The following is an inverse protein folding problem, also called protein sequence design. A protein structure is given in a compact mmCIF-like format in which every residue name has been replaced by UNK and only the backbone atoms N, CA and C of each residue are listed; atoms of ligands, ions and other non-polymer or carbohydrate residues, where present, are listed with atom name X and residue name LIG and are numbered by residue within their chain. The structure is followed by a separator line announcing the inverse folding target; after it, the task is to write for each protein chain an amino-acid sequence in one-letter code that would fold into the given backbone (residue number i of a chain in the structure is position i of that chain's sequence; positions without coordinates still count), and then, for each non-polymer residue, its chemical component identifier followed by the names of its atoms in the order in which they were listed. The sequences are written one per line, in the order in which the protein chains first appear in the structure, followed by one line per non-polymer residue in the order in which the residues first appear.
data_IF_074316689620
#
_entry.id   IF_074316689620
#
_cell.length_a   1.000
_cell.length_b   1.000
_cell.length_c   1.000
_cell.angle_alpha   90.00
_cell.angle_beta   90.00
_cell.angle_gamma   90.00
#
_symmetry.space_group_name_H-M   'P 1'
#
loop_
_entity.id
_entity.type
_entity.pdbx_description
1 polymer ?
#
# COMPACT_ATOMS: atom_id res chain seq x y z
N UNK A 1 24.28 -24.45 31.24
CA UNK A 1 22.97 -24.81 30.73
C UNK A 1 22.07 -23.38 30.74
N UNK A 2 21.77 -22.61 29.95
CA UNK A 2 20.91 -21.69 29.76
C UNK A 2 19.91 -21.86 29.84
N UNK A 3 18.56 -21.22 30.61
CA UNK A 3 17.41 -21.64 30.31
C UNK A 3 17.07 -21.22 28.57
N UNK A 4 16.32 -22.16 28.43
CA UNK A 4 15.63 -21.80 26.60
C UNK A 4 14.43 -21.07 26.88
N UNK A 5 15.04 -19.21 26.80
CA UNK A 5 13.92 -19.03 27.48
C UNK A 5 13.11 -18.43 26.26
N UNK A 6 11.60 -19.53 26.69
CA UNK A 6 10.66 -19.72 25.37
C UNK A 6 10.29 -18.42 24.62
N UNK A 7 10.64 -18.78 23.33
CA UNK A 7 10.46 -17.23 22.56
C UNK A 7 9.37 -16.47 22.02
N UNK A 8 8.64 -15.97 22.82
CA UNK A 8 7.17 -15.26 23.24
C UNK A 8 7.23 -14.32 22.02
N UNK A 9 6.66 -14.55 20.80
CA UNK A 9 6.22 -13.99 19.77
C UNK A 9 4.78 -12.69 19.54
N UNK A 10 5.16 -11.69 19.21
CA UNK A 10 4.10 -11.51 19.02
C UNK A 10 3.99 -11.03 17.57
N UNK A 11 3.42 -11.16 16.65
CA UNK A 11 2.76 -10.80 15.22
C UNK A 11 1.69 -9.41 15.04
N UNK A 12 2.21 -8.09 14.71
CA UNK A 12 1.33 -7.02 14.91
C UNK A 12 1.08 -7.21 13.21
N UNK A 13 -0.25 -6.80 12.94
CA UNK A 13 -0.98 -6.63 11.59
C UNK A 13 -1.52 -5.35 11.45
N UNK A 14 -1.46 -4.73 10.36
CA UNK A 14 -1.52 -3.26 10.00
C UNK A 14 -1.93 -3.08 8.55
N UNK A 15 -3.23 -3.88 8.41
CA UNK A 15 -4.20 -4.11 6.83
C UNK A 15 -4.23 -2.90 6.36
N UNK A 16 -4.01 -3.15 4.84
CA UNK A 16 -5.23 -1.64 4.29
C UNK A 16 -6.48 -1.25 4.53
N UNK A 17 -7.37 -0.13 4.41
CA UNK A 17 -8.59 0.20 4.04
C UNK A 17 -8.95 -0.75 2.71
N UNK A 18 -10.32 -1.94 3.40
CA UNK A 18 -11.34 -2.54 2.33
C UNK A 18 -11.47 -4.05 2.55
N UNK A 19 -11.84 -4.11 4.20
CA UNK A 19 -12.09 -5.18 5.28
C UNK A 19 -13.72 -4.68 4.68
N UNK A 20 -14.17 -6.03 3.88
CA UNK A 20 -15.84 -6.38 3.47
C UNK A 20 -16.45 -6.75 4.72
N UNK A 21 -16.01 -7.36 5.43
CA UNK A 21 -15.98 -8.08 6.91
C UNK A 21 -15.11 -8.03 7.99
N UNK A 22 -15.69 -7.04 8.97
CA UNK A 22 -14.09 -7.49 10.27
C UNK A 22 -13.81 -8.96 10.30
N UNK A 23 -12.31 -8.68 10.64
CA UNK A 23 -11.14 -9.76 10.21
C UNK A 23 -11.19 -10.49 9.53
N UNK A 24 -11.76 -10.35 8.16
CA UNK A 24 -11.93 -11.31 7.01
C UNK A 24 -10.21 -11.45 6.54
N UNK A 25 -9.49 -10.02 6.65
CA UNK A 25 -7.95 -9.72 5.96
C UNK A 25 -7.31 -10.69 6.82
N UNK A 26 -7.79 -10.11 8.28
CA UNK A 26 -6.96 -10.76 9.46
C UNK A 26 -6.76 -12.20 9.45
N UNK A 27 -8.04 -13.01 9.66
CA UNK A 27 -8.24 -14.43 9.27
C UNK A 27 -7.40 -15.19 8.15
N UNK A 28 -7.69 -14.30 7.20
CA UNK A 28 -6.79 -14.86 6.01
C UNK A 28 -5.34 -14.58 6.24
N UNK A 29 -4.86 -13.44 6.65
CA UNK A 29 -3.60 -13.44 7.35
C UNK A 29 -3.04 -14.41 7.98
N UNK A 30 -3.82 -14.96 9.32
CA UNK A 30 -3.01 -16.07 10.09
C UNK A 30 -3.38 -16.94 9.55
N UNK A 31 -4.32 -17.31 8.77
CA UNK A 31 -4.11 -18.87 7.80
C UNK A 31 -2.87 -18.84 7.13
N UNK A 32 -2.63 -17.73 6.41
CA UNK A 32 -1.21 -17.87 5.35
C UNK A 32 -0.37 -18.01 6.20
N UNK A 33 -0.24 -17.00 7.23
CA UNK A 33 0.69 -16.99 8.34
C UNK A 33 1.17 -18.60 8.70
N UNK A 34 0.47 -19.13 9.18
CA UNK A 34 0.34 -20.75 9.72
C UNK A 34 0.12 -21.56 8.55
N UNK A 35 1.38 -22.50 9.47
CA UNK A 35 1.55 -24.28 8.73
C UNK A 35 -0.44 -25.01 9.07
N UNK A 36 -1.37 -25.66 8.22
CA UNK A 36 -2.12 -26.04 8.95
C UNK A 36 -1.49 -27.70 9.74
N UNK A 37 -2.28 -28.05 10.61
CA UNK A 37 -2.07 -29.51 11.12
C UNK A 37 -3.18 -29.94 10.80
N UNK A 38 -2.94 -31.34 10.65
CA UNK A 38 -4.40 -32.36 9.87
C UNK A 38 -5.04 -31.74 8.96
N UNK A 39 -5.14 -30.35 8.35
CA UNK A 39 -6.02 -29.64 7.74
C UNK A 39 -6.74 -28.60 8.41
N UNK A 40 -6.73 -28.22 9.48
CA UNK A 40 -7.40 -27.02 10.54
C UNK A 40 -5.63 -26.50 10.91
N UNK A 41 -6.57 -24.98 10.72
CA UNK A 41 -5.73 -24.06 11.35
C UNK A 41 -6.17 -23.71 12.98
N UNK A 42 -4.93 -23.66 13.97
CA UNK A 42 -4.66 -24.02 14.77
C UNK A 42 -4.63 -22.33 16.23
N UNK A 43 -5.64 -21.80 15.39
CA UNK A 43 -5.75 -20.33 15.93
C UNK A 43 -6.99 -20.22 16.56
N UNK A 44 -7.31 -19.31 17.55
CA UNK A 44 -7.94 -18.84 18.91
C UNK A 44 -8.23 -17.45 18.70
N UNK A 45 -9.76 -16.85 18.76
CA UNK A 45 -9.74 -15.99 19.31
C UNK A 45 -9.38 -15.98 21.03
N UNK A 46 -8.73 -14.81 21.28
CA UNK A 46 -8.68 -14.32 22.87
C UNK A 46 -8.96 -12.50 22.98
N UNK A 47 -9.74 -12.56 23.93
CA UNK A 47 -9.98 -10.87 24.50
C UNK A 47 -8.39 -10.31 24.02
N UNK A 48 -8.50 -8.85 23.72
CA UNK A 48 -7.14 -8.51 23.71
C UNK A 48 -7.23 -7.25 25.14
N UNK A 49 -6.58 -7.69 25.91
CA UNK A 49 -6.67 -7.02 27.15
C UNK A 49 -5.25 -5.44 26.87
N UNK A 50 -5.38 -5.52 25.91
CA UNK A 50 -4.08 -3.70 25.51
C UNK A 50 -5.18 -3.00 25.57
N UNK A 51 -4.40 -1.99 26.92
CA UNK A 51 -5.58 -0.87 27.45
C UNK A 51 -5.60 0.15 25.88
N UNK A 52 -6.97 1.13 26.36
CA UNK A 52 -7.55 1.93 25.43
C UNK A 52 -7.68 1.45 23.42
N UNK A 53 -7.54 0.48 22.97
CA UNK A 53 -7.85 0.05 21.98
C UNK A 53 -8.90 -1.41 22.14
N UNK A 54 -10.04 -0.50 22.28
CA UNK A 54 -11.37 -1.19 22.52
C UNK A 54 -11.49 -2.01 21.33
N UNK A 55 -11.12 -2.02 20.35
CA UNK A 55 -10.83 -2.54 19.15
C UNK A 55 -10.27 -3.40 18.09
N UNK A 56 -8.89 -3.48 18.92
CA UNK A 56 -7.14 -4.70 19.01
C UNK A 56 -8.15 -6.06 19.35
N UNK A 57 -7.74 -6.65 18.33
CA UNK A 57 -8.00 -8.64 17.85
C UNK A 57 -7.24 -9.15 18.16
N UNK A 58 -6.99 -10.30 18.76
CA UNK A 58 -6.36 -11.08 19.45
C UNK A 58 -6.52 -12.55 18.67
N UNK A 59 -5.57 -13.18 18.08
CA UNK A 59 -5.89 -14.70 17.57
C UNK A 59 -4.38 -15.04 18.87
N UNK A 60 -4.33 -16.32 19.32
CA UNK A 60 -3.47 -16.91 20.00
C UNK A 60 -3.23 -18.25 18.88
N UNK A 61 -1.88 -18.85 18.07
CA UNK A 61 -1.61 -19.56 17.89
C UNK A 61 -0.68 -20.55 18.97
N UNK A 62 -1.42 -21.59 19.73
CA UNK A 62 -0.59 -21.59 20.50
C UNK A 62 0.59 -22.80 20.08
N UNK A 63 0.59 -23.55 19.37
CA UNK A 63 1.42 -24.28 18.93
C UNK A 63 2.75 -23.73 18.50
N UNK A 64 2.74 -22.60 18.02
CA UNK A 64 3.57 -21.50 17.87
C UNK A 64 4.13 -20.77 18.44
N UNK A 65 3.28 -21.04 19.93
CA UNK A 65 4.00 -19.76 21.06
C UNK A 65 3.37 -18.29 20.76
N UNK A 66 3.11 -18.42 19.42
CA UNK A 66 2.62 -16.93 18.74
C UNK A 66 1.38 -16.29 19.22
N UNK A 67 0.98 -14.90 18.93
CA UNK A 67 -0.04 -14.18 19.41
C UNK A 67 -0.09 -13.58 18.34
N UNK A 68 -1.34 -13.11 17.06
CA UNK A 68 -1.24 -12.12 16.24
C UNK A 68 -2.12 -11.51 16.86
N UNK A 69 -2.01 -9.91 16.36
CA UNK A 69 -2.83 -8.56 16.98
C UNK A 69 -3.45 -7.98 15.52
N UNK A 70 -4.61 -7.29 15.25
CA UNK A 70 -5.20 -6.35 14.33
C UNK A 70 -4.98 -5.34 14.85
N UNK A 71 -4.16 -4.18 14.21
CA UNK A 71 -4.45 -2.65 14.67
C UNK A 71 -5.43 -2.29 13.56
N UNK A 72 -6.67 -2.06 13.52
CA UNK A 72 -8.14 -1.91 13.53
C UNK A 72 -8.21 -0.33 13.79
N UNK A 73 -7.81 0.11 12.51
CA UNK A 73 -7.62 2.00 12.18
C UNK A 73 -8.47 2.71 11.14
N UNK A 74 -9.66 1.76 10.72
CA UNK A 74 -10.64 2.47 10.01
C UNK A 74 -11.55 3.05 10.18
N UNK A 75 -12.20 2.66 11.49
CA UNK A 75 -12.74 4.20 12.30
C UNK A 75 -12.66 5.90 12.44
N UNK A 76 -10.83 5.70 11.97
CA UNK A 76 -10.57 6.89 12.43
C UNK A 76 -10.32 8.01 11.03
N UNK A 77 -10.36 7.33 10.10
CA UNK A 77 -10.62 7.60 8.62
C UNK A 77 -12.36 7.70 8.07
N UNK A 78 -12.80 8.97 8.48
CA UNK A 78 -14.11 9.48 8.63
C UNK A 78 -14.36 10.63 7.16
N UNK A 79 -13.02 10.93 6.88
CA UNK A 79 -13.29 12.09 5.64
C UNK A 79 -13.70 12.13 4.72
N UNK A 80 -13.62 12.93 3.63
CA UNK A 80 -14.69 12.68 2.17
C UNK A 80 -13.74 11.77 1.39
N UNK A 81 -14.78 11.23 0.86
CA UNK A 81 -14.27 9.61 -0.01
C UNK A 81 -13.32 10.50 -1.62
N UNK A 82 -13.23 11.39 -1.50
CA UNK A 82 -12.91 12.25 -2.72
C UNK A 82 -11.47 13.10 -2.45
N UNK A 83 -11.37 13.48 -0.82
CA UNK A 83 -10.10 14.24 -0.77
C UNK A 83 -8.87 13.61 -1.23
N UNK A 84 -7.90 14.93 -1.89
CA UNK A 84 -6.50 14.66 -2.66
C UNK A 84 -6.55 13.43 -3.82
N UNK A 85 -7.61 12.35 -4.51
CA UNK A 85 -7.71 11.47 -5.40
C UNK A 85 -7.42 12.10 -6.67
N UNK A 86 -8.35 13.01 -7.00
CA UNK A 86 -7.89 13.86 -8.46
C UNK A 86 -7.01 14.24 -9.04
N UNK A 87 -6.04 15.22 -7.69
CA UNK A 87 -4.82 15.82 -8.21
C UNK A 87 -3.70 14.93 -8.42
N UNK A 88 -4.01 13.77 -7.60
CA UNK A 88 -2.65 12.62 -7.48
C UNK A 88 -3.23 11.84 -8.34
N UNK A 89 -4.30 11.52 -9.27
CA UNK A 89 -4.69 10.78 -9.98
C UNK A 89 -3.67 11.58 -11.53
N UNK A 90 -4.29 12.85 -11.35
CA UNK A 90 -3.65 13.37 -12.40
C UNK A 90 -2.04 13.41 -12.56
N UNK A 91 -1.38 13.73 -11.47
CA UNK A 91 -0.12 13.46 -11.36
C UNK A 91 0.84 12.02 -11.58
N UNK A 92 -0.27 11.24 -11.38
CA UNK A 92 0.20 9.60 -11.96
C UNK A 92 -0.06 9.64 -13.71
N UNK A 93 -1.40 10.19 -14.05
CA UNK A 93 -1.41 9.83 -15.40
C UNK A 93 -1.19 10.61 -16.30
N UNK A 94 -1.01 12.75 -15.98
CA UNK A 94 -0.29 13.54 -16.80
C UNK A 94 1.55 13.39 -16.60
N UNK A 95 1.23 12.07 -17.46
CA UNK A 95 3.35 11.59 -18.12
C UNK A 95 3.20 11.38 -19.32
N UNK A 96 4.79 11.54 -19.34
CA UNK A 96 5.37 10.96 -20.91
C UNK A 96 5.31 9.39 -20.31
N UNK A 97 4.85 8.45 -21.53
CA UNK A 97 5.21 6.86 -21.10
C UNK A 97 6.20 6.53 -20.35
N UNK A 98 7.81 7.22 -21.09
CA UNK A 98 8.82 6.69 -20.17
C UNK A 98 9.01 7.30 -18.77
N UNK A 99 7.99 8.02 -18.13
CA UNK A 99 8.08 8.44 -16.32
C UNK A 99 6.98 7.69 -15.76
N UNK A 100 6.02 6.83 -16.30
CA UNK A 100 5.19 6.10 -16.11
C UNK A 100 5.97 4.71 -15.04
N UNK A 101 5.74 4.66 -13.87
CA UNK A 101 5.96 3.19 -12.96
C UNK A 101 5.67 2.08 -14.36
N UNK A 102 6.36 0.63 -14.16
CA UNK A 102 6.11 0.05 -15.13
C UNK A 102 4.81 -1.11 -14.59
N UNK A 103 4.95 -1.00 -13.31
CA UNK A 103 3.63 -1.59 -12.86
C UNK A 103 1.88 -0.62 -13.30
N UNK A 104 2.31 0.66 -13.44
CA UNK A 104 0.86 1.55 -14.16
C UNK A 104 0.78 1.80 -15.52
N UNK A 105 2.03 1.45 -15.85
CA UNK A 105 2.00 1.82 -17.27
C UNK A 105 1.31 0.85 -18.44
N UNK A 106 0.26 -0.45 -18.13
CA UNK A 106 -0.70 -0.65 -19.20
C UNK A 106 -1.70 -0.36 -18.65
N UNK A 107 -1.97 0.04 -17.65
CA UNK A 107 -3.40 0.86 -17.29
C UNK A 107 -3.43 2.48 -17.40
N UNK A 108 -2.04 3.29 -17.75
CA UNK A 108 -1.69 4.64 -18.23
C UNK A 108 -2.26 4.19 -19.91
N UNK A 109 -1.70 3.26 -20.72
CA UNK A 109 -2.20 3.45 -21.88
C UNK A 109 -3.42 2.33 -22.16
N UNK A 110 -4.40 2.19 -21.42
CA UNK A 110 -5.66 2.02 -21.60
C UNK A 110 -6.59 3.42 -21.42
N UNK A 111 -6.13 3.89 -20.14
CA UNK A 111 -6.93 5.28 -20.00
C UNK A 111 -6.55 6.26 -21.30
N UNK A 112 -5.42 6.53 -21.63
CA UNK A 112 -5.00 7.28 -22.24
C UNK A 112 -6.11 7.31 -23.91
N UNK A 113 -5.89 5.78 -23.91
CA UNK A 113 -6.60 5.04 -25.30
C UNK A 113 -8.37 5.21 -25.46
N UNK A 114 -8.49 5.05 -24.12
CA UNK A 114 -9.72 5.95 -23.96
C UNK A 114 -10.18 7.46 -24.00
N UNK A 115 -9.09 8.25 -23.87
CA UNK A 115 -9.26 9.18 -23.49
C UNK A 115 -9.00 9.64 -24.58
N UNK A 116 -8.29 9.01 -25.94
CA UNK A 116 -7.50 9.43 -27.09
C UNK A 116 -9.13 9.08 -28.37
N UNK A 117 -9.64 7.81 -27.87
CA UNK A 117 -11.19 7.20 -28.16
C UNK A 117 -12.26 8.17 -28.42
N UNK A 118 -11.90 8.94 -26.98
CA UNK A 118 -13.46 9.71 -26.80
C UNK A 118 -13.09 11.09 -27.96
N UNK A 119 -12.04 11.63 -27.74
CA UNK A 119 -11.70 12.66 -28.23
C UNK A 119 -11.78 12.70 -29.75
N UNK A 120 -11.47 11.45 -30.32
CA UNK A 120 -11.97 11.25 -31.75
C UNK A 120 -13.05 10.85 -32.24
N UNK A 121 -14.30 10.63 -31.55
CA UNK A 121 -15.37 10.74 -31.36
C UNK A 121 -16.09 12.24 -31.58
N UNK A 122 -15.51 13.31 -31.41
CA UNK A 122 -16.25 14.45 -31.64
C UNK A 122 -15.77 15.02 -33.29
N UNK A 123 -14.67 14.84 -33.73
CA UNK A 123 -14.32 14.85 -35.51
C UNK A 123 -15.36 14.09 -35.97
N UNK A 124 -15.59 12.93 -35.53
CA UNK A 124 -16.39 11.94 -36.29
C UNK A 124 -17.63 12.49 -36.39
N UNK A 125 -18.47 12.69 -35.03
CA UNK A 125 -19.61 13.00 -35.20
C UNK A 125 -19.40 14.87 -36.04
N UNK A 126 -18.87 15.19 -36.21
CA UNK A 126 -18.85 16.49 -37.27
C UNK A 126 -19.06 16.24 -38.58
N UNK A 127 -18.16 15.11 -38.89
CA UNK A 127 -17.97 14.69 -40.47
C UNK A 127 -19.34 14.43 -40.87
N UNK A 128 -20.19 13.57 -39.96
CA UNK A 128 -20.98 12.26 -40.10
C UNK A 128 -22.47 13.43 -40.28
N UNK A 129 -22.27 14.50 -39.75
CA UNK A 129 -23.05 15.63 -39.36
C UNK A 129 -23.25 16.54 -40.92
N UNK A 130 -21.71 16.85 -41.00
CA UNK A 130 -21.65 17.50 -42.39
C UNK A 130 -21.84 16.37 -43.84
N UNK A 131 -21.38 15.40 -43.64
CA UNK A 131 -21.58 14.41 -44.97
C UNK A 131 -22.85 14.13 -45.36
N UNK A 132 -23.70 14.12 -44.26
CA UNK A 132 -25.17 13.97 -44.46
C UNK A 132 -25.95 14.92 -45.23
N UNK A 133 -25.89 15.92 -45.54
CA UNK A 133 -26.35 16.46 -46.55
C UNK A 133 -27.82 17.03 -46.15
N UNK A 134 -28.04 17.40 -45.14
CA UNK A 134 -28.97 18.06 -44.51
C UNK A 134 -29.04 19.28 -44.59
N UNK A 135 -30.67 20.07 -45.30
CA UNK A 135 -30.95 20.92 -45.50
C UNK A 135 -31.52 21.92 -44.08
N UNK A 136 -31.20 21.60 -42.64
CA UNK A 136 -30.56 22.02 -41.90
C UNK A 136 -29.82 22.62 -41.85
N UNK A 137 -30.03 24.68 -41.11
CA UNK A 137 -29.55 25.22 -40.67
C UNK A 137 -27.88 24.78 -39.70
N UNK A 138 -26.71 25.56 -40.20
CA UNK A 138 -25.68 24.71 -39.16
C UNK A 138 -25.46 25.01 -38.03
N UNK A 139 -26.28 25.91 -37.52
CA UNK A 139 -26.57 26.36 -36.20
C UNK A 139 -26.86 25.17 -35.17
N UNK A 140 -28.22 24.24 -35.90
CA UNK A 140 -29.11 23.30 -35.30
C UNK A 140 -28.20 22.39 -35.20
N UNK A 141 -27.52 21.63 -36.43
CA UNK A 141 -26.15 20.92 -36.14
C UNK A 141 -25.08 20.94 -35.44
N UNK A 142 -24.69 22.34 -35.16
CA UNK A 142 -23.71 22.43 -33.61
C UNK A 142 -24.53 22.53 -32.58
N UNK A 143 -25.89 22.68 -32.22
CA UNK A 143 -26.49 22.90 -31.26
C UNK A 143 -26.22 21.30 -30.70
N UNK A 144 -26.63 20.03 -31.89
CA UNK A 144 -27.01 18.84 -31.79
C UNK A 144 -25.81 18.28 -31.30
N UNK A 145 -24.92 18.96 -32.06
CA UNK A 145 -23.42 18.17 -32.12
C UNK A 145 -23.13 18.20 -30.56
N UNK A 146 -23.28 19.46 -30.68
CA UNK A 146 -22.48 19.98 -29.01
C UNK A 146 -23.74 19.56 -27.84
N UNK A 147 -24.53 19.35 -27.26
CA UNK A 147 -25.16 18.41 -26.57
C UNK A 147 -25.19 17.00 -26.45
N UNK A 148 -24.59 16.26 -27.88
CA UNK A 148 -24.03 14.90 -27.79
C UNK A 148 -23.16 14.89 -27.09
N UNK A 149 -22.16 15.87 -27.84
CA UNK A 149 -20.46 16.20 -26.87
C UNK A 149 -21.04 15.97 -25.41
N UNK A 150 -21.42 16.76 -25.13
CA UNK A 150 -21.77 17.16 -23.64
C UNK A 150 -22.54 16.33 -22.81
N UNK A 151 -23.78 15.26 -23.53
CA UNK A 151 -23.79 14.18 -22.64
C UNK A 151 -22.86 12.86 -22.67
N UNK A 152 -22.36 13.12 -24.04
CA UNK A 152 -20.92 11.71 -24.12
C UNK A 152 -20.12 12.38 -22.89
N UNK A 153 -19.39 13.03 -22.75
CA UNK A 153 -18.02 13.61 -22.01
C UNK A 153 -18.72 13.59 -20.87
N UNK A 154 -19.96 14.20 -20.33
CA UNK A 154 -20.66 13.81 -19.05
C UNK A 154 -21.06 12.64 -18.44
N UNK A 155 -21.07 11.58 -19.60
CA UNK A 155 -21.37 10.17 -19.02
C UNK A 155 -19.93 9.11 -19.04
N UNK A 156 -19.12 9.73 -20.05
CA UNK A 156 -17.55 9.56 -19.70
C UNK A 156 -16.95 9.99 -18.09
N UNK A 157 -16.82 11.26 -17.88
CA UNK A 157 -17.05 11.60 -16.30
C UNK A 157 -17.37 11.08 -15.33
N UNK A 158 -18.81 10.65 -15.59
CA UNK A 158 -19.61 9.43 -14.41
C UNK A 158 -19.16 8.05 -14.44
N UNK A 159 -18.68 8.11 -15.75
CA UNK A 159 -18.03 6.16 -15.58
C UNK A 159 -16.66 6.66 -15.35
N UNK A 160 -15.55 7.20 -15.46
CA UNK A 160 -14.40 7.77 -15.10
C UNK A 160 -14.74 8.08 -13.14
N UNK A 161 -15.37 8.66 -13.04
CA UNK A 161 -15.71 8.73 -11.67
C UNK A 161 -16.07 7.74 -11.00
N UNK A 162 -16.82 6.25 -11.39
CA UNK A 162 -17.05 5.36 -10.92
C UNK A 162 -16.29 4.60 -10.89
N UNK A 163 -15.50 4.51 -12.00
CA UNK A 163 -13.84 3.05 -12.35
C UNK A 163 -13.09 3.96 -10.99
N UNK A 164 -12.91 5.31 -10.79
CA UNK A 164 -11.73 5.29 -9.86
C UNK A 164 -11.87 5.34 -8.22
N UNK A 165 -13.03 4.91 -8.56
CA UNK A 165 -13.79 4.26 -6.87
C UNK A 165 -14.26 2.88 -6.45
N UNK A 166 -13.80 1.98 -7.65
CA UNK A 166 -13.80 0.30 -7.76
C UNK A 166 -13.36 -0.33 -6.56
N UNK A 167 -13.20 -1.31 -6.47
CA UNK A 167 -12.21 -2.02 -5.36
C UNK A 167 -11.00 -2.46 -6.02
N UNK A 168 -11.08 -2.33 -7.11
CA UNK A 168 -9.60 -2.28 -8.28
C UNK A 168 -8.94 -1.35 -7.96
N UNK A 169 -9.28 -0.01 -7.39
CA UNK A 169 -8.38 0.96 -7.16
C UNK A 169 -8.45 1.39 -5.80
N UNK A 170 -9.31 0.85 -4.77
CA UNK A 170 -9.07 1.56 -3.54
C UNK A 170 -7.69 1.58 -2.80
N UNK A 171 -7.20 0.58 -2.75
CA UNK A 171 -5.28 0.69 -2.41
C UNK A 171 -5.01 2.29 -1.86
N UNK A 172 -4.90 2.54 -3.92
CA UNK A 172 -4.33 3.60 -4.31
C UNK A 172 -5.29 4.92 -3.71
N UNK A 173 -6.13 4.78 -3.74
CA UNK A 173 -7.12 5.59 -3.23
C UNK A 173 -6.76 6.46 -1.42
N UNK A 174 -7.44 5.22 -0.82
CA UNK A 174 -7.00 5.00 0.48
C UNK A 174 -5.33 5.59 0.81
N UNK A 175 -4.15 5.08 0.20
CA UNK A 175 -2.69 5.69 0.15
C UNK A 175 -2.90 7.14 0.23
N UNK A 176 -3.56 7.86 -1.04
CA UNK A 176 -3.55 9.08 -1.42
C UNK A 176 -4.15 9.81 -0.50
N UNK A 177 -5.15 9.20 0.01
CA UNK A 177 -6.25 9.85 1.69
C UNK A 177 -5.76 10.12 2.59
N UNK A 178 -4.65 9.15 3.26
CA UNK A 178 -3.76 8.79 4.29
C UNK A 178 -2.86 9.82 3.76
N UNK A 179 -2.31 10.19 2.95
CA UNK A 179 -1.33 11.10 2.72
C UNK A 179 -1.51 12.22 2.19
N UNK A 180 -2.77 12.36 2.09
CA UNK A 180 -3.37 13.53 1.84
C UNK A 180 -3.14 15.10 2.85
N UNK A 181 -2.87 16.08 2.34
CA UNK A 181 -1.99 16.89 3.47
C UNK A 181 -3.33 18.30 4.30
N UNK A 182 -4.30 17.79 4.07
CA UNK A 182 -5.77 18.59 4.73
C UNK A 182 -5.63 18.56 6.04
N UNK A 183 -6.32 19.49 6.70
CA UNK A 183 -6.23 19.57 8.07
C UNK A 183 -6.97 18.10 8.77
N UNK A 184 -7.73 17.98 7.98
CA UNK A 184 -8.75 16.26 8.86
C UNK A 184 -8.09 15.29 8.25
N UNK A 185 -7.67 15.10 7.25
CA UNK A 185 -6.26 14.24 6.66
C UNK A 185 -5.27 13.71 7.88
N UNK A 186 -4.60 14.88 8.38
CA UNK A 186 -3.86 15.45 9.75
C UNK A 186 -4.08 15.04 10.75
N UNK A 187 -5.41 15.36 11.17
CA UNK A 187 -6.01 14.23 12.81
C UNK A 187 -6.33 13.39 12.61
N UNK A 188 -6.29 12.24 11.39
CA UNK A 188 -6.78 11.15 10.72
C UNK A 188 -4.85 10.32 11.20
N UNK A 189 -4.69 10.82 10.45
CA UNK A 189 -2.90 10.57 10.61
C UNK A 189 -2.41 10.86 11.60
N UNK A 190 -2.40 11.68 12.34
CA UNK A 190 -1.81 12.16 13.82
C UNK A 190 -2.62 11.07 14.81
N UNK A 191 -3.68 10.20 15.08
CA UNK A 191 -4.84 9.36 15.76
C UNK A 191 -4.01 8.11 15.65
N UNK A 192 -4.06 7.69 13.78
CA UNK A 192 -3.84 6.47 13.23
C UNK A 192 -2.14 6.17 14.48
N UNK A 193 -1.09 7.33 13.36
CA UNK A 193 0.09 6.83 14.30
C UNK A 193 0.53 6.86 15.81
N UNK A 194 -0.51 7.96 16.65
CA UNK A 194 -0.31 8.00 18.22
C UNK A 194 -0.97 6.12 18.12
N UNK A 195 -1.66 5.60 18.02
CA UNK A 195 -2.80 4.59 18.13
C UNK A 195 -2.04 3.48 18.42
N UNK A 196 -0.96 3.16 16.84
CA UNK A 196 0.13 2.22 16.81
C UNK A 196 1.25 2.26 17.22
N UNK A 197 1.40 3.71 17.95
CA UNK A 197 2.88 3.48 18.57
C UNK A 197 2.47 2.77 20.02
N UNK A 198 1.23 3.47 20.51
CA UNK A 198 0.94 2.70 21.42
C UNK A 198 0.88 1.46 21.94
N UNK A 199 0.13 1.10 20.77
CA UNK A 199 0.01 -0.72 20.69
C UNK A 199 1.60 -1.40 21.03
N UNK A 200 2.41 -0.48 19.84
CA UNK A 200 4.06 -1.23 20.09
C UNK A 200 4.44 -1.23 20.95
N UNK A 201 4.06 0.28 21.70
CA UNK A 201 4.95 0.21 23.25
C UNK A 201 3.93 -0.75 24.28
N UNK A 202 2.99 -0.96 23.91
CA UNK A 202 2.24 -1.94 24.77
C UNK A 202 2.98 -3.32 24.65
N UNK A 203 2.95 -3.57 23.49
CA UNK A 203 3.55 -5.36 23.16
C UNK A 203 4.58 -5.11 23.81
N UNK A 204 5.77 -4.07 23.27
CA UNK A 204 7.22 -3.93 23.87
C UNK A 204 7.36 -4.37 25.21
N UNK A 205 6.51 -3.81 26.53
CA UNK A 205 6.47 -3.75 27.32
C UNK A 205 5.82 -5.23 28.19
N UNK A 206 5.01 -6.14 27.57
CA UNK A 206 3.89 -6.96 27.58
C UNK A 206 5.09 -8.40 27.67
N UNK A 207 6.38 -8.07 27.78
CA UNK A 207 7.50 -9.32 27.91
C UNK A 207 7.63 -10.06 26.55
N UNK A 208 7.13 -9.42 25.23
CA UNK A 208 7.65 -10.13 24.10
C UNK A 208 8.65 -10.14 24.20
N UNK A 209 9.14 -11.52 23.52
CA UNK A 209 10.54 -10.93 23.05
C UNK A 209 11.28 -10.75 21.41
N UNK A 210 10.09 -10.77 21.01
CA UNK A 210 10.46 -10.99 19.24
C UNK A 210 8.79 -10.31 19.26
N UNK A 211 9.16 -9.39 18.33
CA UNK A 211 7.58 -8.81 17.64
C UNK A 211 8.24 -8.42 15.84
N UNK A 212 7.10 -8.59 15.37
CA UNK A 212 7.10 -8.59 14.11
C UNK A 212 5.57 -8.22 13.61
N UNK A 213 6.07 -6.55 12.92
CA UNK A 213 5.42 -5.91 12.82
C UNK A 213 4.68 -6.56 10.44
N UNK A 214 4.14 -6.68 10.37
CA UNK A 214 3.52 -7.45 8.96
C UNK A 214 2.18 -6.16 8.54
N UNK A 215 2.30 -5.62 7.26
CA UNK A 215 1.99 -4.42 6.93
C UNK A 215 1.57 -4.67 5.44
N UNK A 216 0.48 -4.60 5.21
CA UNK A 216 -0.56 -4.86 3.55
C UNK A 216 -0.71 -3.67 3.25
N UNK A 217 -0.42 -3.33 1.98
CA UNK A 217 -1.18 -2.02 1.28
C UNK A 217 -0.68 -0.78 2.14
N UNK A 218 -2.00 0.19 2.10
CA UNK A 218 -1.69 1.27 2.89
C UNK A 218 -1.10 1.44 4.07
N UNK A 219 -1.41 0.30 4.79
CA UNK A 219 -1.24 0.38 5.97
C UNK A 219 0.56 -0.08 6.52
N UNK A 220 1.25 -0.20 5.54
CA UNK A 220 2.85 -0.07 5.14
C UNK A 220 3.42 1.47 5.71
N UNK A 221 2.33 2.12 5.18
CA UNK A 221 2.94 3.32 5.31
C UNK A 221 2.87 3.82 7.20
N UNK A 222 1.80 2.95 7.61
CA UNK A 222 1.44 3.35 8.87
C UNK A 222 2.16 2.91 10.32
N UNK A 223 2.65 1.48 9.00
CA UNK A 223 3.90 0.65 10.24
C UNK A 223 5.05 1.45 10.21
N UNK A 224 5.82 1.69 8.74
CA UNK A 224 6.74 2.57 8.93
C UNK A 224 6.75 3.89 9.55
N UNK A 225 5.33 4.97 9.55
CA UNK A 225 5.67 5.87 10.28
C UNK A 225 6.49 5.42 11.86
N UNK A 226 5.24 4.70 12.68
CA UNK A 226 5.61 4.37 13.88
C UNK A 226 6.53 3.62 14.11
N UNK A 227 6.89 2.69 13.65
CA UNK A 227 8.45 2.31 14.06
C UNK A 227 9.14 2.95 13.94
N UNK A 228 9.32 4.29 13.18
CA UNK A 228 10.24 5.44 13.26
C UNK A 228 10.04 6.21 14.26
N UNK A 229 8.83 6.44 14.44
CA UNK A 229 7.97 7.23 15.45
C UNK A 229 8.46 6.65 16.93
N UNK A 230 8.26 5.37 17.33
CA UNK A 230 8.56 4.47 18.39
C UNK A 230 10.12 4.54 18.44
N UNK A 231 10.63 4.04 17.77
CA UNK A 231 12.23 4.22 17.71
C UNK A 231 12.87 5.42 17.91
N UNK A 232 12.20 6.95 17.94
CA UNK A 232 13.16 8.23 18.28
C UNK A 232 12.62 7.91 19.53
N UNK A 233 11.89 7.55 20.30
CA UNK A 233 11.22 7.62 21.75
C UNK A 233 12.06 6.82 22.21
N UNK A 234 12.27 5.70 21.70
CA UNK A 234 12.76 4.23 22.36
C UNK A 234 14.36 4.70 22.90
N UNK A 235 14.67 5.60 21.92
CA UNK A 235 16.47 6.09 21.80
C UNK A 235 16.21 7.39 23.22
N UNK A 236 15.48 8.20 22.78
CA UNK A 236 15.61 9.27 24.19
C UNK A 236 15.22 9.32 25.15
N UNK A 237 15.00 7.87 25.27
CA UNK A 237 14.51 7.21 26.67
C UNK A 237 16.26 6.39 27.31
N UNK A 238 17.09 7.56 27.04
CA UNK A 238 18.93 6.47 28.21
C UNK A 238 18.36 5.66 29.19
N UNK A 239 17.15 5.22 29.37
CA UNK A 239 16.97 4.26 30.48
C UNK A 239 16.13 3.22 30.13
N UNK A 240 15.69 3.01 29.11
CA UNK A 240 15.03 1.72 28.87
C UNK A 240 14.98 0.40 29.84
N UNK A 241 14.47 0.00 30.38
CA UNK A 241 14.80 -1.59 31.24
C UNK A 241 14.79 -3.13 30.48
N UNK A 242 14.47 -2.19 28.87
CA UNK A 242 14.02 -3.06 27.47
C UNK A 242 14.73 -3.18 26.69
N UNK A 243 15.81 -4.20 25.94
CA UNK A 243 16.10 -4.13 24.61
C UNK A 243 15.13 -4.07 23.63
N UNK A 244 15.42 -3.13 22.15
CA UNK A 244 14.32 -3.38 21.33
C UNK A 244 14.51 -4.98 21.18
N UNK A 245 12.89 -5.33 20.92
CA UNK A 245 12.63 -6.39 20.29
C UNK A 245 11.91 -6.67 19.39
N UNK A 246 11.50 -5.52 18.18
CA UNK A 246 10.49 -5.40 16.70
C UNK A 246 12.25 -5.89 15.93
N UNK A 247 11.71 -7.24 15.73
CA UNK A 247 12.82 -8.15 14.49
C UNK A 247 12.67 -7.91 13.77
N UNK A 248 11.14 -8.07 13.13
CA UNK A 248 10.80 -7.98 11.01
C UNK A 248 9.68 -6.86 11.11
N UNK A 249 10.15 -5.76 9.97
CA UNK A 249 9.39 -5.67 9.13
C UNK A 249 8.80 -5.54 8.26
N UNK A 250 7.46 -6.49 7.87
CA UNK A 250 7.12 -6.90 6.69
C UNK A 250 6.19 -5.79 6.08
N UNK A 251 6.38 -6.06 5.01
CA UNK A 251 5.86 -5.06 4.07
C UNK A 251 5.11 -5.53 2.44
N UNK A 252 4.14 -6.00 2.30
CA UNK A 252 2.85 -6.90 1.50
C UNK A 252 2.41 -6.34 0.29
N UNK A 253 2.46 -5.93 -0.72
CA UNK A 253 1.77 -5.44 -1.84
C UNK A 253 2.06 -3.42 -1.58
N UNK A 254 3.16 -3.10 -0.87
CA UNK A 254 3.34 -1.94 -0.42
C UNK A 254 3.28 -0.74 -1.33
N UNK A 255 2.49 0.27 -1.67
CA UNK A 255 2.39 1.59 -1.88
C UNK A 255 3.50 2.57 -1.73
N UNK A 256 4.35 2.12 -0.94
CA UNK A 256 5.80 2.39 -0.86
C UNK A 256 6.55 2.29 -1.78
N UNK A 257 6.40 1.46 -2.45
CA UNK A 257 7.47 1.52 -3.82
C UNK A 257 6.56 3.00 -4.95
N UNK A 258 6.00 3.54 -4.51
CA UNK A 258 5.65 4.88 -5.30
C UNK A 258 5.49 6.25 -4.46
N UNK A 259 6.43 5.91 -3.34
CA UNK A 259 6.05 7.16 -2.52
C UNK A 259 7.05 8.02 -2.98
N UNK A 260 8.53 8.17 -4.01
CA UNK A 260 8.58 9.41 -4.44
C UNK A 260 7.49 9.99 -5.44
N UNK A 261 6.23 9.35 -5.89
CA UNK A 261 5.21 10.05 -6.20
C UNK A 261 4.07 10.95 -5.26
N UNK A 262 3.52 10.17 -4.05
CA UNK A 262 2.91 10.34 -3.58
C UNK A 262 3.41 11.27 -2.21
N UNK A 263 4.63 10.95 -1.82
CA UNK A 263 4.97 12.05 -0.55
C UNK A 263 5.58 13.42 -0.98
N UNK A 264 6.37 12.70 -2.17
CA UNK A 264 6.97 14.29 -3.03
C UNK A 264 6.05 15.35 -3.44
N UNK A 265 4.96 14.74 -3.87
CA UNK A 265 4.18 15.48 -4.76
C UNK A 265 4.82 16.42 -5.74
N UNK A 266 5.55 16.13 -6.96
CA UNK A 266 6.36 16.80 -7.73
C UNK A 266 5.25 17.55 -8.22
N UNK A 267 5.52 19.06 -9.03
CA UNK A 267 4.27 19.04 -9.90
C UNK A 267 3.83 18.57 -11.41
N UNK A 268 2.72 18.53 -11.20
CA UNK A 268 1.56 18.14 -12.20
C UNK A 268 2.39 18.07 -13.66
N UNK A 269 3.12 19.27 -13.83
CA UNK A 269 3.81 19.26 -15.06
C UNK A 269 5.36 18.85 -15.72
N UNK A 270 5.75 18.84 -14.36
CA UNK A 270 6.97 17.90 -14.28
C UNK A 270 6.94 16.29 -14.84
N UNK A 271 5.69 16.26 -14.83
CA UNK A 271 5.78 14.37 -15.45
C UNK A 271 5.77 14.45 -16.94
N UNK A 272 5.83 15.64 -17.51
CA UNK A 272 6.18 15.63 -19.35
C UNK A 272 7.30 16.09 -19.41
N UNK A 273 7.76 16.03 -18.35
CA UNK A 273 9.54 16.42 -18.72
C UNK A 273 10.44 15.51 -18.95
N UNK A 274 11.33 15.44 -19.51
CA UNK A 274 12.07 14.37 -19.64
C UNK A 274 13.35 13.91 -18.46
N UNK A 275 13.16 14.88 -17.35
CA UNK A 275 14.25 14.95 -15.93
C UNK A 275 13.07 14.69 -15.16
N UNK A 276 12.16 14.28 -15.25
CA UNK A 276 10.84 14.00 -14.09
C UNK A 276 11.63 12.88 -13.59
N UNK A 277 11.68 11.78 -13.33
CA UNK A 277 12.34 10.86 -12.90
C UNK A 277 13.79 11.22 -11.56
N UNK A 278 14.42 12.13 -12.32
CA UNK A 278 15.66 12.66 -11.66
C UNK A 278 15.28 13.58 -10.74
N UNK A 279 14.05 14.64 -11.00
CA UNK A 279 13.65 15.52 -10.28
C UNK A 279 12.79 14.69 -9.03
N UNK A 280 12.18 13.38 -9.42
CA UNK A 280 11.08 12.73 -8.12
C UNK A 280 12.41 12.27 -6.79
N UNK A 281 13.47 11.68 -7.55
CA UNK A 281 14.64 10.81 -7.06
C UNK A 281 14.80 11.77 -6.09
N UNK A 282 15.44 13.07 -6.34
CA UNK A 282 16.14 14.27 -5.60
C UNK A 282 14.92 14.76 -4.91
N UNK A 283 13.95 15.15 -4.96
CA UNK A 283 12.67 15.21 -3.90
C UNK A 283 13.00 14.38 -2.41
N UNK A 284 12.60 12.84 -3.09
CA UNK A 284 12.51 12.07 -2.77
C UNK A 284 14.27 11.82 -1.29
N UNK A 285 14.99 11.54 -1.85
CA UNK A 285 16.39 11.64 -1.13
C UNK A 285 16.82 13.27 -0.51
N UNK A 286 16.06 14.44 -0.45
CA UNK A 286 15.89 15.53 -0.20
C UNK A 286 15.08 15.37 0.88
N UNK A 287 13.99 14.35 1.36
CA UNK A 287 13.31 14.17 2.44
C UNK A 287 14.63 12.95 3.28
N UNK A 288 15.15 12.25 2.64
CA UNK A 288 15.65 11.56 3.69
C UNK A 288 16.85 12.29 4.03
N UNK A 289 17.46 12.98 3.56
CA UNK A 289 18.47 14.12 4.37
C UNK A 289 18.05 14.75 5.37
N UNK A 290 17.46 15.39 5.33
CA UNK A 290 16.28 16.38 6.10
C UNK A 290 15.82 15.73 7.34
N UNK A 291 16.03 13.99 7.24
CA UNK A 291 15.46 13.68 8.70
C UNK A 291 14.15 13.30 8.48
N UNK A 292 13.10 13.89 7.74
CA UNK A 292 11.64 13.56 7.41
C UNK A 292 10.94 11.80 7.34
N UNK A 293 11.91 11.34 6.39
CA UNK A 293 12.28 9.97 5.99
C UNK A 293 13.30 9.67 6.81
N UNK A 294 13.24 7.86 6.88
CA UNK A 294 14.08 6.84 7.35
C UNK A 294 14.69 5.68 6.30
N UNK A 295 15.74 6.06 6.30
CA UNK A 295 16.32 4.49 5.27
C UNK A 295 16.69 3.79 5.80
N UNK A 296 16.46 2.37 5.19
CA UNK A 296 17.58 0.91 5.51
C UNK A 296 18.81 1.02 5.05
N UNK A 297 19.38 1.77 5.69
CA UNK A 297 21.11 1.63 4.89
C UNK A 297 21.58 0.17 4.77
N UNK A 298 22.71 -0.01 3.81
CA UNK A 298 23.61 -1.24 3.65
C UNK A 298 24.07 -1.44 5.08
N UNK A 299 24.48 -2.37 5.79
CA UNK A 299 25.20 -3.12 6.76
C UNK A 299 26.22 -2.51 6.98
N UNK A 300 27.07 -1.86 6.22
CA UNK A 300 28.51 -1.12 6.22
C UNK A 300 28.69 -0.28 6.63
N UNK A 301 27.64 0.74 5.88
CA UNK A 301 27.52 1.90 6.31
C UNK A 301 27.56 2.35 8.46
N UNK A 302 28.76 3.55 8.45
CA UNK A 302 28.36 4.06 9.61
C UNK A 302 27.58 4.62 10.21
N UNK A 303 26.02 5.28 10.14
CA UNK A 303 24.96 5.41 10.91
C UNK A 303 23.88 4.85 10.97
N UNK A 304 24.29 3.54 11.56
CA UNK A 304 23.95 2.07 12.21
C UNK A 304 22.89 2.74 13.22
N UNK A 305 23.06 3.90 14.17
CA UNK A 305 22.84 3.68 15.11
C UNK A 305 20.98 4.67 15.23
N UNK A 306 20.59 5.76 13.73
CA UNK A 306 19.64 6.27 13.23
C UNK A 306 18.72 5.89 13.14
N UNK A 307 18.75 4.58 12.60
CA UNK A 307 17.63 4.06 11.53
C UNK A 307 17.02 2.91 12.85
N UNK A 308 16.00 2.79 12.48
CA UNK A 308 15.15 1.41 13.24
C UNK A 308 15.20 0.09 12.37
N UNK A 309 15.61 0.35 11.32
CA UNK A 309 15.76 -0.82 10.33
C UNK A 309 17.37 -1.07 10.26
N UNK A 310 18.21 -0.85 11.26
CA UNK A 310 19.41 -1.31 11.40
C UNK A 310 19.36 -2.52 12.66
N UNK A 311 17.91 -2.47 13.49
CA UNK A 311 17.87 -3.43 14.50
C UNK A 311 16.68 -4.12 14.01
N UNK A 312 15.94 -3.49 12.70
CA UNK A 312 14.54 -4.29 12.29
C UNK A 312 15.30 -4.54 10.44
N UNK A 313 14.75 -6.03 10.59
CA UNK A 313 15.27 -6.49 9.10
C UNK A 313 13.53 -6.33 8.37
N UNK A 314 14.02 -5.69 7.51
CA UNK A 314 12.85 -5.09 6.62
C UNK A 314 12.79 -5.61 5.22
N UNK A 315 11.97 -7.03 5.03
CA UNK A 315 11.13 -7.42 4.26
C UNK A 315 10.19 -7.08 3.48
N UNK A 316 10.23 -6.77 2.10
CA UNK A 316 9.26 -6.88 0.85
C UNK A 316 9.07 -8.00 0.45
N UNK A 317 7.30 -7.61 0.17
CA UNK A 317 6.65 -9.03 -0.83
C UNK A 317 5.63 -8.09 -1.70
N UNK A 318 6.25 -8.94 -2.97
CA UNK A 318 5.08 -8.18 -4.07
C UNK A 318 4.66 -9.30 -5.39
N UNK A 319 3.16 -9.09 -5.37
CA UNK A 319 3.50 -9.52 -7.09
C UNK A 319 3.63 -8.85 -8.18
N UNK A 320 4.76 -9.16 -9.13
CA UNK A 320 5.30 -8.28 -10.15
C UNK A 320 4.36 -8.16 -11.75
N UNK A 321 4.45 -7.06 -11.78
CA UNK A 321 3.75 -6.65 -13.24
C UNK A 321 5.00 -6.72 -14.17
N UNK A 322 4.66 -7.79 -14.87
CA UNK A 322 5.15 -7.14 -16.24
C UNK A 322 5.10 -5.89 -17.23
N UNK A 323 5.90 -5.11 -16.97
CA UNK A 323 5.72 -3.93 -17.92
C UNK A 323 4.86 -3.95 -19.33
N UNK A 324 3.87 -2.90 -18.89
CA UNK A 324 2.82 -2.65 -20.15
C UNK A 324 1.72 -3.76 -19.65
N UNK A 325 2.12 -4.81 -19.06
CA UNK A 325 0.54 -5.79 -18.22
C UNK A 325 0.17 -5.16 -17.60
N UNK A 326 -1.64 -5.38 -17.53
CA UNK A 326 -2.24 -4.98 -16.70
C UNK A 326 -2.88 -5.91 -15.99
N UNK A 327 -1.94 -7.18 -15.72
CA UNK A 327 -1.89 -8.30 -14.79
C UNK A 327 -0.80 -8.26 -13.63
N UNK A 328 -1.44 -8.53 -12.49
CA UNK A 328 -0.75 -8.07 -10.98
C UNK A 328 -0.74 -7.59 -10.21
N UNK A 329 0.37 -6.83 -9.36
CA UNK A 329 0.04 -5.88 -8.61
C UNK A 329 0.44 -4.62 -8.86
N UNK A 330 -0.31 -3.33 -8.55
CA UNK A 330 -0.12 -2.48 -9.74
C UNK A 330 0.17 -1.64 -8.54
N UNK A 331 0.60 -1.76 -7.33
CA UNK A 331 0.29 -0.51 -6.12
C UNK A 331 2.02 -1.44 -5.34
N UNK A 332 2.20 -2.93 -5.56
CA UNK A 332 3.27 -3.27 -4.95
C UNK A 332 4.76 -3.12 -5.77
N UNK A 333 5.56 -3.13 -5.26
CA UNK A 333 6.76 -2.78 -5.93
C UNK A 333 8.06 -2.51 -5.14
N UNK A 334 9.48 -3.21 -5.98
CA UNK A 334 10.47 -3.15 -5.04
C UNK A 334 10.87 -1.87 -4.49
N UNK A 335 11.23 -1.94 -3.13
CA UNK A 335 11.35 -0.98 -2.12
C UNK A 335 12.95 -0.26 -1.86
N UNK A 336 13.91 -1.22 -2.27
CA UNK A 336 14.87 -0.88 -1.84
C UNK A 336 16.27 0.07 -2.86
N UNK A 337 15.10 0.72 -3.71
CA UNK A 337 15.39 1.56 -4.93
C UNK A 337 15.47 2.97 -3.94
N UNK A 338 13.92 3.21 -3.23
CA UNK A 338 13.90 4.86 -2.91
C UNK A 338 14.11 4.26 -1.14
N UNK A 339 14.13 3.61 -0.72
CA UNK A 339 14.20 3.55 1.23
C UNK A 339 15.87 2.92 1.16
N UNK A 340 16.71 2.24 0.54
CA UNK A 340 18.11 1.91 0.75
C UNK A 340 18.34 0.24 0.41
N UNK A 341 18.76 -0.33 0.72
CA UNK A 341 19.97 -1.71 -0.44
C UNK A 341 19.94 -2.80 1.45
N UNK A 342 19.57 -1.96 2.38
CA UNK A 342 19.07 -3.34 3.50
C UNK A 342 17.88 -3.80 3.35
N UNK A 343 16.59 -3.34 2.60
CA UNK A 343 15.74 -4.06 2.38
C UNK A 343 15.99 -5.36 1.66
N UNK A 344 15.37 -6.65 2.07
CA UNK A 344 15.04 -7.65 1.72
C UNK A 344 13.67 -7.55 0.86
N UNK A 345 13.94 -7.37 -0.71
CA UNK A 345 12.85 -7.37 -1.88
C UNK A 345 12.79 -8.70 -2.42
N UNK A 346 11.35 -9.63 -2.27
CA UNK A 346 11.21 -10.30 -2.35
C UNK A 346 9.96 -10.46 -3.41
N UNK A 347 10.32 -10.56 -4.84
CA UNK A 347 9.37 -10.74 -5.93
C UNK A 347 8.64 -12.13 -5.94
N UNK A 348 7.39 -12.21 -5.86
CA UNK A 348 6.56 -13.63 -5.54
C UNK A 348 5.96 -14.10 -6.86
N UNK A 349 6.50 -15.02 -7.29
CA UNK A 349 6.78 -15.80 -8.41
C UNK A 349 5.79 -16.74 -8.20
N UNK A 350 4.93 -17.16 -7.62
CA UNK A 350 3.87 -18.08 -7.67
C UNK A 350 2.42 -17.53 -7.79
N UNK A 351 1.16 -18.45 -6.35
CA UNK A 351 0.02 -18.06 -6.85
C UNK A 351 -0.44 -17.81 -8.17
N UNK A 352 -0.82 -18.92 -9.57
CA UNK A 352 -1.23 -19.25 -10.80
C UNK A 352 -1.96 -19.94 -10.14
N UNK A 353 -3.66 -19.14 -10.70
CA UNK A 353 -3.73 -17.72 -11.74
C UNK A 353 -4.00 -16.80 -11.20
N UNK A 354 -3.60 -16.05 -9.67
CA UNK A 354 -4.21 -14.84 -8.79
C UNK A 354 -3.56 -14.06 -9.10
N UNK A 355 -2.09 -13.87 -8.51
CA UNK A 355 -1.38 -12.95 -9.25
C UNK A 355 -1.21 -12.34 -9.88
N UNK A 356 -2.25 -13.03 -10.95
CA UNK A 356 -2.04 -12.24 -12.81
C UNK A 356 -3.82 -11.57 -12.76
N UNK A 357 -4.30 -11.55 -11.98
CA UNK A 357 -5.41 -10.94 -11.85
C UNK A 357 -5.71 -9.79 -12.24
N UNK A 358 -6.38 -9.03 -13.05
CA UNK A 358 -6.28 -7.78 -13.80
C UNK A 358 -7.21 -6.88 -12.44
N UNK A 359 -6.17 -5.88 -11.90
CA UNK A 359 -6.42 -4.98 -11.04
C UNK A 359 -6.86 -5.15 -9.36
N UNK A 360 -6.55 -6.81 -9.04
CA UNK A 360 -7.14 -7.18 -8.16
C UNK A 360 -6.29 -8.25 -7.36
N UNK A 361 -4.79 -8.23 -7.78
CA UNK A 361 -3.93 -9.08 -7.32
C UNK A 361 -3.51 -8.71 -6.19
N UNK A 362 -4.03 -6.97 -5.94
CA UNK A 362 -3.36 -6.81 -4.58
C UNK A 362 -4.19 -7.32 -3.49
N UNK A 363 -5.80 -7.92 -3.98
CA UNK A 363 -6.24 -8.41 -2.74
C UNK A 363 -6.70 -10.23 -2.50
N UNK A 364 -5.38 -10.56 -3.76
CA UNK A 364 -5.08 -12.13 -3.57
C UNK A 364 -3.99 -12.63 -2.54
N UNK A 365 -3.21 -11.74 -1.53
CA UNK A 365 -2.60 -12.33 -0.71
C UNK A 365 -2.57 -13.46 0.43
N UNK A 366 -3.76 -12.61 1.07
CA UNK A 366 -4.08 -13.74 1.96
C UNK A 366 -5.40 -14.91 2.13
N UNK A 367 -5.93 -14.40 0.54
CA UNK A 367 -7.15 -15.63 -0.31
C UNK A 367 -6.92 -16.67 -0.21
N UNK A 368 -6.09 -17.36 -0.04
CA UNK A 368 -5.37 -18.67 -0.28
C UNK A 368 -4.31 -19.12 0.44
N UNK A 369 -4.67 -19.28 1.34
CA UNK A 369 -3.67 -19.93 2.83
C UNK A 369 -3.35 -21.14 2.21
N UNK A 370 -4.25 -22.12 1.56
CA UNK A 370 -3.96 -23.68 1.25
C UNK A 370 -2.22 -23.55 0.08
N UNK A 371 -2.30 -22.63 -0.29
CA UNK A 371 -1.51 -22.27 -1.74
C UNK A 371 0.16 -22.15 -1.35
N UNK A 372 1.09 -23.16 -0.73
CA UNK A 372 2.24 -23.46 -0.31
C UNK A 372 3.33 -23.71 -1.07
N UNK A 373 3.46 -23.46 -2.45
CA UNK A 373 4.07 -24.58 -3.05
C UNK A 373 5.37 -23.45 -2.92
N UNK A 374 6.40 -23.94 -3.34
CA UNK A 374 7.68 -23.01 -3.49
C UNK A 374 7.14 -22.00 -4.19
N UNK A 375 7.57 -20.50 -3.91
CA UNK A 375 7.21 -19.23 -4.65
C UNK A 375 6.09 -19.10 -4.48
N UNK A 376 5.45 -19.69 -3.89
CA UNK A 376 3.72 -18.53 -3.84
C UNK A 376 4.12 -18.16 -2.25
N UNK A 377 3.17 -17.27 -2.09
CA UNK A 377 3.12 -15.63 -1.14
C UNK A 377 3.00 -16.93 0.08
N UNK A 378 2.00 -17.74 0.33
CA UNK A 378 2.10 -18.39 1.82
C UNK A 378 3.61 -19.17 1.92
N UNK A 379 4.22 -19.10 1.21
CA UNK A 379 5.72 -20.04 1.65
C UNK A 379 6.74 -18.97 1.81
N UNK A 380 6.76 -17.84 0.98
CA UNK A 380 7.47 -16.81 0.93
C UNK A 380 7.09 -16.33 2.56
N UNK A 381 5.83 -15.84 3.34
CA UNK A 381 5.32 -15.54 4.40
C UNK A 381 6.11 -16.25 5.49
N UNK A 382 5.81 -17.36 5.43
CA UNK A 382 5.85 -18.45 6.53
C UNK A 382 7.35 -18.48 6.85
N UNK A 383 8.24 -18.48 5.53
CA UNK A 383 10.00 -18.36 5.50
C UNK A 383 10.01 -16.84 6.23
N UNK A 384 9.74 -16.33 6.01
CA UNK A 384 9.85 -14.46 6.59
C UNK A 384 9.65 -14.93 7.83
N UNK A 385 8.46 -15.03 8.57
CA UNK A 385 8.17 -14.93 9.73
C UNK A 385 8.71 -16.24 10.46
N UNK A 386 8.88 -17.48 10.26
CA UNK A 386 9.84 -18.66 10.45
C UNK A 386 9.35 -18.78 12.11
N UNK A 387 7.95 -19.17 12.12
CA UNK A 387 6.95 -19.41 13.12
C UNK A 387 6.95 -21.01 13.45
#
# INVERSE_FOLDING_TARGET
MAAEHDVRTAVLVVHGMGEKRPMETFDGFVRTALNPADGTWDHHPRPAEVTDTYEARRYAAPRQGTEFYEYHWQYLMTTDRYAGVAPTALRLFLRRPSNVPDSLLGIWRLAWTVVLAALLVIPVLFVSGYALNSDVPGWIIGLTVSAVVLIFWFGLYRLLARALVNTKTAPLVDSVRYLDPTPFSYAARRAIRGGLVDLLRTLHDDGYTRIVVAAHGVGAYFAYDALTLFWAQAQDRDGQKKPWCITDFITVGAPLSLADLVLTRPSLLSGLKPSDGAVRRELFEGLLRRGVLVGCPPETEPDIGRSPFTATRWTNLWFPVARGSRSGDWFGGELGRLFGAGIHDVAVTGNAPERFKRGSAHTEYFSHPDKDAEGDFAWHLRRTLAL
#
